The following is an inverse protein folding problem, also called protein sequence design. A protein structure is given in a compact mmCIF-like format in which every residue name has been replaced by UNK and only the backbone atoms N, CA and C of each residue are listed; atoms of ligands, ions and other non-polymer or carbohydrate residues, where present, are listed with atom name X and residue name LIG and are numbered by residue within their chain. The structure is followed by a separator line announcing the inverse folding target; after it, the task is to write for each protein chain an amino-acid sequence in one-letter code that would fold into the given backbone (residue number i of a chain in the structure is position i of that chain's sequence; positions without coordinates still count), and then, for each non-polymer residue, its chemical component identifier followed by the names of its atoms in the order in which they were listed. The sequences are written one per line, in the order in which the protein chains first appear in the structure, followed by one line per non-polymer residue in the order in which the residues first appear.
data_IF_182230623407
#
_entry.id   IF_182230623407
#
_cell.length_a   1.000
_cell.length_b   1.000
_cell.length_c   1.000
_cell.angle_alpha   90.00
_cell.angle_beta   90.00
_cell.angle_gamma   90.00
#
_symmetry.space_group_name_H-M   'P 1'
#
loop_
_entity.id
_entity.type
_entity.pdbx_description
1 polymer ?
#
# COMPACT_ATOMS: atom_id res chain seq x y z
N UNK A 1 5.43 7.83 -23.94
CA UNK A 1 5.14 6.61 -23.57
C UNK A 1 5.61 6.25 -22.11
N UNK A 2 4.27 5.77 -20.94
CA UNK A 2 4.48 5.41 -19.85
C UNK A 2 4.99 3.78 -19.68
N UNK A 3 6.02 3.60 -20.00
CA UNK A 3 6.09 2.09 -19.90
C UNK A 3 5.22 1.13 -18.83
N UNK A 4 4.77 1.84 -17.23
CA UNK A 4 4.04 1.40 -16.49
C UNK A 4 2.16 1.17 -16.85
N UNK A 5 2.42 2.04 -18.09
CA UNK A 5 0.86 2.02 -18.71
C UNK A 5 0.83 0.73 -19.33
N UNK A 6 1.84 0.47 -20.81
CA UNK A 6 1.98 -0.13 -21.47
C UNK A 6 1.95 -1.71 -20.76
N UNK A 7 2.50 -2.03 -20.05
CA UNK A 7 2.52 -2.77 -19.06
C UNK A 7 1.13 -3.28 -18.46
N UNK A 8 0.62 -2.24 -17.62
CA UNK A 8 -1.21 -2.37 -17.28
C UNK A 8 -1.51 -2.89 -18.46
N UNK A 9 -1.89 -2.72 -19.52
CA UNK A 9 -2.58 -2.88 -20.09
C UNK A 9 -2.55 -4.26 -21.12
N UNK A 10 -1.27 -4.56 -20.62
CA UNK A 10 -0.23 -5.94 -21.79
C UNK A 10 -1.26 -6.76 -21.90
N UNK A 11 -1.18 -7.81 -22.44
CA UNK A 11 -1.84 -9.12 -22.29
C UNK A 11 -1.83 -10.02 -21.03
N UNK A 12 -0.68 -9.65 -20.76
CA UNK A 12 -0.02 -10.73 -19.72
C UNK A 12 -0.42 -10.40 -18.27
N UNK A 13 -0.97 -9.05 -18.09
CA UNK A 13 -1.86 -8.35 -16.90
C UNK A 13 -3.54 -8.22 -16.85
N UNK A 14 -4.06 -8.55 -18.50
CA UNK A 14 -5.32 -8.49 -18.60
C UNK A 14 -5.94 -9.91 -17.93
N UNK A 15 -6.87 -10.25 -17.48
CA UNK A 15 -7.80 -11.36 -17.53
C UNK A 15 -8.31 -12.24 -18.43
N UNK A 16 -9.14 -11.28 -19.35
CA UNK A 16 -9.41 -12.04 -20.18
C UNK A 16 -8.95 -10.97 -21.34
N UNK A 17 -7.94 -11.64 -22.31
CA UNK A 17 -7.41 -11.69 -23.83
C UNK A 17 -8.27 -10.85 -24.95
N UNK A 18 -9.35 -10.81 -24.65
CA UNK A 18 -10.34 -10.20 -25.74
C UNK A 18 -11.21 -9.14 -24.75
N UNK A 19 -10.79 -8.09 -23.71
CA UNK A 19 -11.40 -7.51 -22.81
C UNK A 19 -10.73 -6.44 -23.36
N UNK A 20 -10.24 -5.89 -23.97
CA UNK A 20 -9.29 -4.54 -24.40
C UNK A 20 -10.62 -3.45 -25.73
N UNK A 21 -11.42 -4.27 -25.84
CA UNK A 21 -12.25 -3.30 -26.29
C UNK A 21 -12.64 -1.92 -26.32
N UNK A 22 -13.08 -2.09 -25.40
CA UNK A 22 -13.71 -0.92 -24.60
C UNK A 22 -12.65 -0.35 -23.53
N UNK A 23 -11.87 0.53 -23.43
CA UNK A 23 -11.44 1.47 -23.09
C UNK A 23 -12.08 2.03 -21.55
N UNK A 24 -13.19 2.19 -21.65
CA UNK A 24 -14.04 2.84 -20.24
C UNK A 24 -14.35 1.91 -19.62
N UNK A 25 -14.71 0.16 -20.00
CA UNK A 25 -14.66 -0.72 -19.51
C UNK A 25 -13.74 -1.80 -19.24
N UNK A 26 -12.78 -1.00 -19.73
CA UNK A 26 -11.08 -2.18 -19.19
C UNK A 26 -11.41 -2.78 -17.85
N UNK A 27 -11.47 -4.44 -18.26
CA UNK A 27 -11.38 -5.17 -17.39
C UNK A 27 -9.87 -5.20 -16.26
N UNK A 28 -9.29 -4.40 -16.67
CA UNK A 28 -7.87 -4.13 -15.19
C UNK A 28 -8.21 -3.08 -14.16
N UNK A 29 -9.10 -2.84 -14.61
CA UNK A 29 -9.67 -2.01 -13.21
C UNK A 29 -10.48 -2.32 -12.53
N UNK A 30 -10.43 -4.04 -12.28
CA UNK A 30 -11.09 -5.04 -11.42
C UNK A 30 -9.97 -5.94 -10.97
N UNK A 31 -8.51 -5.31 -10.94
CA UNK A 31 -7.92 -6.38 -9.83
C UNK A 31 -7.87 -5.32 -8.79
N UNK A 32 -6.98 -6.16 -7.68
CA UNK A 32 -7.49 -4.99 -6.10
C UNK A 32 -6.03 -4.28 -6.11
N UNK A 33 -5.34 -3.81 -7.16
CA UNK A 33 -4.41 -2.75 -7.18
C UNK A 33 -5.37 -2.14 -8.32
N UNK A 34 -5.89 -0.82 -8.56
CA UNK A 34 -6.00 -0.43 -10.04
C UNK A 34 -6.09 1.21 -10.04
N UNK A 35 -4.84 1.13 -11.38
CA UNK A 35 -4.43 2.14 -11.52
C UNK A 35 -4.60 2.40 -12.87
N UNK A 36 -5.59 2.36 -13.36
CA UNK A 36 -6.42 2.44 -14.60
C UNK A 36 -7.35 3.96 -14.01
N UNK A 37 -7.23 4.15 -12.80
CA UNK A 37 -7.79 5.36 -12.17
C UNK A 37 -7.31 6.65 -12.16
N UNK A 38 -5.84 5.95 -12.31
CA UNK A 38 -4.81 7.16 -12.14
C UNK A 38 -4.60 8.27 -13.58
N UNK A 39 -4.65 7.26 -14.41
CA UNK A 39 -4.21 7.99 -15.79
C UNK A 39 -5.37 8.55 -16.36
N UNK A 40 -6.79 8.26 -15.31
CA UNK A 40 -7.85 9.72 -16.03
C UNK A 40 -8.43 9.90 -14.96
N UNK A 41 -8.08 9.40 -13.86
CA UNK A 41 -8.30 10.59 -12.51
C UNK A 41 -8.18 11.02 -11.69
N UNK A 42 -6.58 10.70 -11.91
CA UNK A 42 -5.47 10.99 -11.03
C UNK A 42 -5.52 10.37 -9.42
N UNK A 43 -5.99 8.84 -9.62
CA UNK A 43 -6.14 8.63 -7.74
C UNK A 43 -5.73 6.96 -8.07
N UNK A 44 -5.22 6.41 -7.18
CA UNK A 44 -5.06 4.95 -6.99
C UNK A 44 -5.61 4.36 -5.93
N UNK A 45 -6.54 3.33 -6.63
CA UNK A 45 -7.82 2.81 -5.31
C UNK A 45 -6.72 1.38 -5.22
N UNK A 46 -6.40 1.05 -3.74
CA UNK A 46 -6.56 -0.28 -3.17
C UNK A 46 -7.71 -1.32 -2.74
N UNK A 47 -7.59 -2.21 -3.25
CA UNK A 47 -9.10 -2.82 -3.00
C UNK A 47 -9.43 -4.29 -2.54
N UNK A 48 -8.22 -4.39 -1.75
CA UNK A 48 -7.90 -6.23 -1.32
C UNK A 48 -8.37 -5.84 0.02
N UNK A 49 -9.00 -4.48 0.92
CA UNK A 49 -9.40 -4.98 2.14
C UNK A 49 -10.82 -4.98 2.20
N UNK A 50 -11.40 -5.71 3.08
CA UNK A 50 -12.71 -6.00 3.65
C UNK A 50 -13.60 -4.90 4.10
N UNK A 51 -14.61 -4.81 3.66
CA UNK A 51 -15.50 -3.78 4.17
C UNK A 51 -15.81 -4.64 5.78
N UNK A 52 -15.09 -4.22 7.10
CA UNK A 52 -15.62 -4.68 8.11
C UNK A 52 -16.02 -3.19 9.04
N UNK A 53 -17.15 -3.20 9.46
CA UNK A 53 -18.24 -2.07 10.30
C UNK A 53 -17.86 -2.72 12.02
N UNK A 54 -17.03 -3.66 12.43
CA UNK A 54 -16.57 -3.92 13.64
C UNK A 54 -15.14 -3.66 14.17
N UNK A 55 -14.23 -3.75 12.96
CA UNK A 55 -12.70 -3.75 13.47
C UNK A 55 -11.93 -2.40 12.21
N UNK A 56 -12.66 -1.45 12.74
CA UNK A 56 -12.23 0.16 12.41
C UNK A 56 -10.60 0.20 12.69
N UNK A 57 -9.97 -0.29 13.48
CA UNK A 57 -8.59 -0.14 13.94
C UNK A 57 -7.68 -1.11 12.71
N UNK A 58 -8.47 -2.63 12.18
CA UNK A 58 -7.18 -3.21 11.18
C UNK A 58 -8.22 -1.77 9.92
N UNK A 59 -8.87 -1.07 9.42
CA UNK A 59 -9.22 -0.35 8.46
C UNK A 59 -8.28 1.16 8.43
N UNK A 60 -7.85 1.03 9.75
CA UNK A 60 -6.98 2.86 9.87
C UNK A 60 -5.56 1.83 9.71
N UNK A 61 -5.31 0.89 10.14
CA UNK A 61 -4.18 0.64 9.77
C UNK A 61 -3.60 0.25 8.58
N UNK A 62 -4.99 -0.33 7.65
CA UNK A 62 -4.56 -0.43 6.21
C UNK A 62 -4.40 0.66 5.45
N UNK A 63 -5.12 1.32 5.90
CA UNK A 63 -5.13 3.04 5.41
C UNK A 63 -3.27 3.62 5.95
N UNK A 64 -3.29 3.51 6.88
CA UNK A 64 -1.67 3.39 7.14
C UNK A 64 -1.05 2.99 6.51
N UNK A 65 -0.24 1.64 6.30
CA UNK A 65 0.04 0.67 5.21
C UNK A 65 -0.05 1.11 3.78
N UNK A 66 -1.21 1.62 3.15
CA UNK A 66 -1.20 2.06 1.82
C UNK A 66 -0.68 3.25 1.90
N UNK A 67 -0.69 4.62 2.51
CA UNK A 67 0.01 5.73 2.37
C UNK A 67 1.23 5.71 2.09
N UNK A 68 1.81 4.57 3.62
CA UNK A 68 3.38 4.32 3.16
C UNK A 68 3.71 4.14 2.12
N UNK A 69 3.07 2.84 1.68
CA UNK A 69 3.48 2.52 0.27
C UNK A 69 3.58 3.54 -0.96
N UNK A 70 2.48 4.45 -0.85
CA UNK A 70 2.54 6.07 -1.61
C UNK A 70 4.07 6.89 -1.44
N UNK A 71 4.17 6.76 -0.12
CA UNK A 71 5.25 7.71 0.07
C UNK A 71 6.54 7.15 -0.38
N UNK A 72 6.45 5.69 -0.13
CA UNK A 72 7.62 5.41 -0.62
C UNK A 72 7.91 5.35 -2.03
N UNK A 73 7.17 5.15 -2.49
CA UNK A 73 6.62 5.43 -4.45
C UNK A 73 7.81 6.43 -4.67
N UNK A 74 7.33 7.58 -4.07
CA UNK A 74 8.43 8.99 -3.81
C UNK A 74 9.22 9.55 -3.32
N UNK A 75 9.90 8.18 -2.97
CA UNK A 75 11.44 8.14 -2.32
C UNK A 75 11.18 8.80 -1.41
N UNK A 76 9.95 9.22 -0.53
CA UNK A 76 9.69 9.23 0.94
C UNK A 76 9.79 8.33 1.43
N UNK A 77 10.98 7.88 2.37
CA UNK A 77 10.51 6.64 3.33
C UNK A 77 10.57 7.32 4.67
N UNK A 78 9.91 7.42 5.78
CA UNK A 78 9.64 7.79 6.97
C UNK A 78 10.34 7.23 8.07
N UNK A 79 10.80 7.53 8.70
CA UNK A 79 11.70 7.11 10.09
C UNK A 79 10.12 6.65 10.51
N UNK A 80 10.28 4.78 11.45
CA UNK A 80 9.65 4.28 12.25
C UNK A 80 9.68 3.71 13.30
N UNK A 81 9.36 3.34 14.23
CA UNK A 81 10.23 2.82 15.38
C UNK A 81 9.75 1.13 15.45
N UNK A 82 10.56 0.32 16.16
CA UNK A 82 10.26 -0.88 16.06
C UNK A 82 9.79 -1.06 17.44
N UNK A 83 8.35 -2.66 17.12
CA UNK A 83 7.65 -2.66 17.99
C UNK A 83 7.63 -3.79 17.81
N UNK A 84 7.87 -4.56 18.91
CA UNK A 84 8.20 -6.59 19.36
C UNK A 84 6.47 -7.20 18.75
N UNK A 85 5.81 -6.33 19.86
CA UNK A 85 4.45 -6.94 19.47
C UNK A 85 3.68 -6.37 17.89
N UNK A 86 3.97 -5.58 17.20
CA UNK A 86 3.75 -5.42 15.92
C UNK A 86 2.50 -6.08 15.34
N UNK A 87 1.69 -5.57 14.73
CA UNK A 87 0.66 -5.91 13.49
C UNK A 87 1.09 -6.59 12.45
N UNK A 88 0.51 -7.57 11.77
CA UNK A 88 1.17 -7.66 9.99
C UNK A 88 1.39 -6.85 9.15
N UNK A 89 0.69 -5.36 9.49
CA UNK A 89 0.87 -4.35 8.38
C UNK A 89 2.27 -3.65 9.01
N UNK A 90 2.57 -3.66 10.43
CA UNK A 90 3.92 -2.73 10.61
C UNK A 90 4.83 -4.11 10.10
N UNK A 91 4.73 -5.13 10.38
CA UNK A 91 5.78 -6.32 10.16
C UNK A 91 5.99 -6.52 8.19
N UNK A 92 5.09 -6.19 8.23
CA UNK A 92 5.23 -5.93 6.58
C UNK A 92 6.47 -4.71 6.39
N UNK A 93 5.88 -3.66 7.11
CA UNK A 93 6.66 -2.61 6.37
C UNK A 93 8.06 -2.98 7.20
N UNK A 94 8.35 -3.78 8.38
CA UNK A 94 9.84 -3.64 8.46
C UNK A 94 10.23 -4.72 7.54
N UNK A 95 10.21 -5.36 7.06
CA UNK A 95 10.51 -6.62 5.91
C UNK A 95 10.58 -5.74 4.61
N UNK A 96 9.72 -4.08 4.07
CA UNK A 96 10.47 -4.22 2.74
C UNK A 96 11.57 -3.38 3.08
N UNK A 97 11.45 -2.57 4.40
CA UNK A 97 12.82 -1.69 4.88
C UNK A 97 13.99 -2.37 4.70
N UNK A 98 13.86 -4.01 5.66
CA UNK A 98 14.78 -4.52 5.04
C UNK A 98 15.42 -5.17 3.55
N UNK A 99 14.41 -4.93 2.73
CA UNK A 99 14.62 -5.46 1.59
C UNK A 99 15.45 -4.51 0.58
N UNK A 100 14.82 -3.32 0.86
CA UNK A 100 15.21 -2.67 0.34
C UNK A 100 16.28 -1.39 0.68
N UNK A 101 16.76 -1.28 1.69
CA UNK A 101 17.97 -1.36 2.04
C UNK A 101 17.91 0.40 3.30
N UNK A 102 16.52 -0.09 4.06
CA UNK A 102 16.33 0.94 5.19
C UNK A 102 16.01 0.79 6.42
N UNK A 103 16.96 -0.19 6.62
CA UNK A 103 16.97 -0.72 8.02
C UNK A 103 17.47 0.52 8.86
N UNK A 104 18.33 1.14 8.85
CA UNK A 104 18.71 2.36 9.54
C UNK A 104 17.70 3.90 10.03
N UNK A 105 16.48 3.40 9.05
CA UNK A 105 15.30 4.23 9.49
C UNK A 105 14.60 3.43 10.75
N UNK A 106 14.69 2.27 10.86
CA UNK A 106 13.98 1.34 11.86
C UNK A 106 14.44 1.98 13.32
N UNK A 107 14.07 3.01 14.53
CA UNK A 107 14.16 3.38 15.32
C UNK A 107 13.84 2.55 16.50
N UNK A 108 14.31 2.44 17.69
CA UNK A 108 14.15 1.95 18.52
C UNK A 108 13.17 3.11 19.33
N UNK A 109 11.70 2.10 19.35
CA UNK A 109 10.76 3.27 20.89
C UNK A 109 11.01 3.36 21.60
N UNK A 110 10.97 4.74 22.29
CA UNK A 110 10.97 5.29 23.28
C UNK A 110 11.08 4.77 24.68
N UNK A 111 11.25 4.40 25.63
CA UNK A 111 10.49 4.08 27.01
C UNK A 111 9.40 4.62 27.83
N UNK A 112 9.01 5.76 27.16
CA UNK A 112 8.37 6.54 27.81
C UNK A 112 6.83 6.92 27.22
N UNK A 113 6.32 6.02 26.22
CA UNK A 113 5.04 5.88 25.49
C UNK A 113 4.89 4.73 25.59
N UNK A 114 3.71 4.81 26.50
CA UNK A 114 2.50 3.87 26.58
C UNK A 114 2.15 3.13 25.05
N UNK A 115 2.95 2.67 24.47
CA UNK A 115 2.54 2.21 22.98
C UNK A 115 1.83 1.19 23.25
N UNK A 116 0.46 1.24 22.90
CA UNK A 116 -0.66 0.59 22.30
C UNK A 116 -0.25 0.17 20.97
N UNK A 117 0.17 -1.30 20.92
CA UNK A 117 0.46 -1.91 20.14
C UNK A 117 -0.54 -2.34 18.94
N UNK A 118 -1.30 -1.69 19.38
CA UNK A 118 -2.70 -1.96 18.40
C UNK A 118 -3.04 -0.87 17.43
N UNK A 119 -2.44 0.69 16.97
CA UNK A 119 -2.61 1.21 15.89
C UNK A 119 -0.62 1.80 15.92
N UNK A 120 -0.74 2.07 14.62
CA UNK A 120 0.24 2.02 13.70
C UNK A 120 0.22 3.84 13.71
N UNK A 121 1.34 4.32 14.62
CA UNK A 121 1.35 5.64 14.37
C UNK A 121 2.79 6.09 13.22
N UNK A 122 2.57 5.92 12.32
CA UNK A 122 3.92 5.92 11.29
C UNK A 122 3.83 7.76 11.04
N UNK A 123 2.79 8.45 11.70
CA UNK A 123 2.90 10.04 11.36
C UNK A 123 2.93 10.62 12.97
N UNK A 124 3.67 11.31 13.23
CA UNK A 124 3.65 12.39 14.13
C UNK A 124 2.54 13.83 13.88
#
# INVERSE_FOLDING_TARGET
NCQIKDLWYSLQNRYDEKCGVNSRYDKTRYHGLNLHSYWYRSTIEFRYHSALLDKVDEAIQWIIFTQFIIELSQDHAPDIYYYPEANKWLTTIYKIYEESGYQERIKMAPTSLNQSVKHIKLFN
#
